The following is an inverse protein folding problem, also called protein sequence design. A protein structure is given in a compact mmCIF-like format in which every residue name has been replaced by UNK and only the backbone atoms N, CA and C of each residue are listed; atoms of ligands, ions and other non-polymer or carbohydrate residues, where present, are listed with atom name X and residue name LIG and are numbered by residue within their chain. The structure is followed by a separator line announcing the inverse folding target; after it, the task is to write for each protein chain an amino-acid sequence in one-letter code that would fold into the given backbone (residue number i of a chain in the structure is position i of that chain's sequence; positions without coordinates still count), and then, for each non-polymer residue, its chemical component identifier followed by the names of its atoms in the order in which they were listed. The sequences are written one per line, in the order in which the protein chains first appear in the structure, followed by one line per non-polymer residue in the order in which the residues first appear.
data_IF_681819858442
#
_entry.id   IF_681819858442
#
_cell.length_a   1.000
_cell.length_b   1.000
_cell.length_c   1.000
_cell.angle_alpha   90.00
_cell.angle_beta   90.00
_cell.angle_gamma   90.00
#
_symmetry.space_group_name_H-M   'P 1'
#
loop_
_entity.id
_entity.type
_entity.pdbx_description
1 polymer ?
#
# COMPACT_ATOMS: atom_id res chain seq x y z
N UNK A 1 1.83 1.24 -50.06
CA UNK A 1 1.02 1.69 -48.45
C UNK A 1 0.61 0.16 -47.92
N UNK A 2 1.57 0.25 -47.08
CA UNK A 2 1.60 -0.88 -45.72
C UNK A 2 0.34 -0.16 -44.64
N UNK A 3 -0.49 -1.30 -44.05
CA UNK A 3 -1.26 -0.52 -42.90
C UNK A 3 -0.54 -0.68 -41.76
N UNK A 4 -0.30 0.87 -40.98
CA UNK A 4 0.41 0.57 -39.69
C UNK A 4 -0.45 -0.47 -38.59
N UNK A 5 0.43 -1.26 -38.30
CA UNK A 5 -0.25 -1.81 -37.32
C UNK A 5 -0.11 -0.86 -35.68
N UNK A 6 -1.60 -1.05 -35.21
CA UNK A 6 -1.61 -0.15 -34.32
C UNK A 6 -0.93 -1.58 -32.61
N UNK A 7 0.07 -0.88 -32.09
CA UNK A 7 0.61 -1.53 -31.28
C UNK A 7 -0.66 -1.87 -29.80
N UNK A 8 -0.81 -2.80 -29.88
CA UNK A 8 -2.02 -2.52 -28.50
C UNK A 8 -1.02 -2.46 -27.40
N UNK A 9 -1.82 -1.37 -26.64
CA UNK A 9 -1.12 -0.75 -25.81
C UNK A 9 -1.86 -1.85 -24.92
N UNK A 10 -1.13 -2.47 -23.54
CA UNK A 10 -1.62 -3.63 -22.93
C UNK A 10 -2.38 -2.74 -22.40
N UNK A 11 -3.92 -2.93 -21.86
CA UNK A 11 -4.74 -2.42 -20.91
C UNK A 11 -4.15 -2.37 -19.38
N UNK A 12 -4.18 -1.23 -18.44
CA UNK A 12 -3.71 -0.94 -17.33
C UNK A 12 -3.61 -2.30 -16.49
N UNK A 13 -2.61 -2.96 -16.47
CA UNK A 13 -2.96 -4.10 -15.29
C UNK A 13 -4.16 -4.29 -14.38
N UNK A 14 -5.08 -4.22 -14.29
CA UNK A 14 -6.34 -4.07 -13.52
C UNK A 14 -5.81 -4.43 -12.26
N UNK A 15 -5.53 -3.08 -11.20
CA UNK A 15 -4.64 -3.16 -10.02
C UNK A 15 -6.20 -3.96 -9.27
N UNK A 16 -6.25 -5.42 -8.98
CA UNK A 16 -6.38 -5.84 -7.73
C UNK A 16 -7.14 -4.56 -6.77
N UNK A 17 -8.61 -4.46 -6.41
CA UNK A 17 -8.66 -3.52 -5.34
C UNK A 17 -8.11 -4.00 -4.09
N UNK A 18 -7.81 -3.24 -2.95
CA UNK A 18 -6.96 -3.76 -2.01
C UNK A 18 -7.76 -4.65 -1.13
N UNK A 19 -7.72 -5.75 -0.93
CA UNK A 19 -8.44 -7.12 -0.23
C UNK A 19 -7.76 -6.96 0.87
N UNK A 20 -8.65 -6.24 1.69
CA UNK A 20 -7.65 -5.80 3.25
C UNK A 20 -7.45 -7.18 4.05
N UNK A 21 -8.57 -8.63 3.83
CA UNK A 21 -8.61 -10.08 4.10
C UNK A 21 -7.96 -10.71 3.86
N UNK A 22 -7.21 -10.57 2.23
CA UNK A 22 -5.94 -10.98 1.68
C UNK A 22 -4.70 -10.33 2.12
N UNK A 23 -4.62 -9.16 2.93
CA UNK A 23 -3.44 -8.62 2.84
C UNK A 23 -3.41 -8.31 4.27
N UNK A 24 -4.28 -8.83 5.39
CA UNK A 24 -4.10 -8.81 6.91
C UNK A 24 -2.92 -9.17 7.14
N UNK A 25 -2.21 -7.93 7.57
CA UNK A 25 -0.63 -7.74 8.22
C UNK A 25 -1.12 -8.20 9.50
N UNK A 26 -0.97 -9.44 10.03
CA UNK A 26 -1.23 -9.60 11.66
C UNK A 26 -0.40 -8.89 12.44
N UNK A 27 -0.25 -8.26 13.67
CA UNK A 27 -0.02 -7.96 14.23
C UNK A 27 0.27 -6.19 14.13
N UNK A 28 -0.96 -5.56 13.23
CA UNK A 28 -1.29 -4.17 12.34
C UNK A 28 -2.80 -3.84 13.06
N UNK A 29 -2.73 -2.39 13.16
CA UNK A 29 -3.86 -1.55 13.47
C UNK A 29 -4.06 -1.02 12.05
N UNK A 30 -5.29 -1.56 10.75
CA UNK A 30 -5.15 -0.94 9.45
C UNK A 30 -5.73 0.63 9.40
N UNK A 31 -5.39 1.37 8.93
CA UNK A 31 -6.17 2.06 8.48
C UNK A 31 -5.69 2.83 7.13
N UNK A 32 -7.62 3.67 6.90
CA UNK A 32 -7.54 3.56 5.33
C UNK A 32 -7.38 5.68 5.56
N UNK A 33 -6.61 5.91 4.21
CA UNK A 33 -6.15 7.08 4.09
C UNK A 33 -5.94 8.13 2.85
N UNK A 34 -6.30 9.12 2.46
CA UNK A 34 -5.95 9.19 1.34
C UNK A 34 -4.22 9.35 0.91
N UNK A 35 -3.85 8.92 -0.50
CA UNK A 35 -2.79 9.68 -1.05
C UNK A 35 -2.03 10.63 -1.03
N UNK A 36 -3.05 11.88 -1.45
CA UNK A 36 -2.82 13.46 -1.61
C UNK A 36 -2.23 13.88 -0.27
N UNK A 37 -2.89 13.42 0.58
CA UNK A 37 -2.41 13.85 1.75
C UNK A 37 -0.51 13.21 2.06
N UNK A 38 -0.04 12.75 1.44
CA UNK A 38 1.24 12.05 1.74
C UNK A 38 2.27 12.01 0.69
N UNK A 39 1.69 12.64 -0.67
CA UNK A 39 2.62 12.82 -1.66
C UNK A 39 3.28 13.61 -1.54
N UNK A 40 4.77 13.27 -2.00
CA UNK A 40 5.87 14.20 -1.46
C UNK A 40 6.55 13.89 -2.97
N UNK A 41 6.92 15.36 -3.66
CA UNK A 41 8.13 14.88 -5.08
C UNK A 41 7.41 13.75 -5.94
N UNK A 42 6.00 13.62 -5.82
CA UNK A 42 5.39 12.61 -7.00
C UNK A 42 5.74 11.47 -5.97
N UNK A 43 5.98 11.25 -4.78
CA UNK A 43 6.07 9.86 -3.82
C UNK A 43 5.25 9.68 -2.99
N UNK A 44 4.62 8.65 -2.64
CA UNK A 44 3.95 8.47 -1.32
C UNK A 44 4.91 8.43 -0.23
N UNK A 45 5.36 9.15 0.84
CA UNK A 45 5.84 9.05 2.06
C UNK A 45 4.51 8.92 3.04
N UNK A 46 4.84 8.21 4.01
CA UNK A 46 3.59 7.65 5.59
C UNK A 46 4.71 7.59 6.10
N UNK A 47 4.55 8.65 7.29
CA UNK A 47 5.33 9.13 8.40
C UNK A 47 5.53 7.99 9.47
N UNK A 48 6.65 7.84 10.00
CA UNK A 48 6.50 7.01 11.12
C UNK A 48 5.27 6.70 12.39
N UNK A 49 4.56 7.94 12.40
CA UNK A 49 3.46 7.91 13.52
C UNK A 49 2.38 7.17 12.66
N UNK A 50 2.30 6.57 11.69
CA UNK A 50 0.96 6.26 10.86
C UNK A 50 1.29 4.38 10.53
N UNK A 51 2.68 4.20 10.76
CA UNK A 51 2.94 3.14 10.46
C UNK A 51 3.76 2.02 11.84
N UNK A 52 3.85 2.68 13.05
CA UNK A 52 4.65 2.40 14.25
C UNK A 52 6.09 1.63 14.21
N UNK A 53 6.31 1.63 12.87
CA UNK A 53 8.00 1.00 12.78
C UNK A 53 9.15 2.12 11.73
N UNK A 54 8.16 2.97 11.66
CA UNK A 54 9.36 4.48 10.88
C UNK A 54 7.99 4.67 9.25
N UNK A 55 9.12 5.64 8.95
CA UNK A 55 8.74 6.14 7.77
C UNK A 55 8.73 4.98 6.73
N UNK A 56 7.27 5.22 5.50
CA UNK A 56 7.40 4.22 4.85
C UNK A 56 6.82 4.89 3.59
N UNK A 57 7.23 3.72 2.45
CA UNK A 57 7.67 4.80 0.60
C UNK A 57 6.85 3.17 -0.21
N UNK A 58 5.79 4.32 -0.96
CA UNK A 58 5.51 2.93 -2.54
C UNK A 58 7.07 2.69 -3.02
N UNK A 59 6.84 1.02 -2.74
CA UNK A 59 8.15 0.54 -3.67
C UNK A 59 7.93 0.71 -5.34
N UNK A 60 6.68 1.53 -5.82
CA UNK A 60 6.27 1.56 -7.23
C UNK A 60 5.36 0.05 -7.90
N UNK A 61 5.20 -0.48 -6.59
CA UNK A 61 4.02 -1.46 -6.94
C UNK A 61 2.90 -1.05 -6.65
N UNK A 62 2.45 -0.73 -5.46
CA UNK A 62 1.48 0.27 -4.84
C UNK A 62 1.83 -0.64 -3.01
N UNK A 63 2.85 -1.09 -3.15
CA UNK A 63 3.60 -1.70 -1.33
C UNK A 63 4.05 -0.82 -0.87
N UNK A 64 3.43 -0.56 0.58
CA UNK A 64 4.50 0.80 1.30
C UNK A 64 5.25 -0.29 2.23
N UNK A 65 6.27 0.19 2.35
CA UNK A 65 7.62 -0.66 2.49
C UNK A 65 7.89 0.71 3.74
N UNK A 66 8.67 0.27 5.08
CA UNK A 66 9.83 0.90 5.82
C UNK A 66 11.53 0.77 4.93
N UNK A 67 12.11 1.67 5.43
CA UNK A 67 13.77 1.46 5.13
C UNK A 67 13.76 0.14 5.53
N UNK A 68 13.75 -0.57 6.95
CA UNK A 68 13.92 -1.99 7.28
C UNK A 68 13.12 -3.17 6.03
N UNK A 69 12.31 -2.29 4.83
CA UNK A 69 12.02 -3.48 3.83
C UNK A 69 10.49 -3.96 4.04
N UNK A 70 10.10 -3.93 5.56
CA UNK A 70 8.99 -4.47 5.76
C UNK A 70 7.24 -3.72 5.13
N UNK A 71 6.90 -4.70 4.67
CA UNK A 71 5.62 -3.96 4.37
C UNK A 71 4.31 -3.73 5.55
N UNK A 72 4.03 -2.36 5.62
CA UNK A 72 2.86 -2.07 6.54
C UNK A 72 1.61 -1.79 5.87
N UNK A 73 1.54 -1.75 4.26
CA UNK A 73 0.61 -1.22 3.81
C UNK A 73 0.27 -1.27 1.88
N UNK A 74 -0.66 -0.68 1.72
CA UNK A 74 -0.55 -0.84 0.36
C UNK A 74 -1.72 0.69 -0.39
N UNK A 75 -0.75 1.10 -1.56
CA UNK A 75 -1.76 2.25 -2.22
C UNK A 75 -2.52 1.66 -3.45
N UNK A 76 -3.66 1.96 -3.60
CA UNK A 76 -4.75 2.12 -4.50
C UNK A 76 -4.58 3.64 -4.94
N UNK A 77 -3.93 3.65 -6.39
CA UNK A 77 -3.68 4.82 -7.28
C UNK A 77 -4.91 4.97 -7.96
N UNK A 78 -6.09 3.86 -8.58
CA UNK A 78 -7.01 3.89 -9.06
C UNK A 78 -8.27 4.84 -7.92
N UNK A 79 -7.85 4.08 -6.99
CA UNK A 79 -9.06 5.04 -6.06
C UNK A 79 -8.36 6.43 -5.47
N UNK A 80 -7.65 6.32 -5.34
CA UNK A 80 -6.63 7.78 -4.72
C UNK A 80 -6.89 7.66 -3.15
N UNK A 81 -6.61 6.30 -2.67
CA UNK A 81 -6.74 5.68 -1.51
C UNK A 81 -5.77 4.98 -0.96
N UNK A 82 -5.09 4.44 -0.21
CA UNK A 82 -4.34 3.87 0.73
C UNK A 82 -4.51 3.20 1.80
N UNK A 83 -4.57 2.07 2.69
CA UNK A 83 -4.60 1.32 3.58
C UNK A 83 -2.78 1.46 4.35
N UNK A 84 -2.74 1.87 5.41
CA UNK A 84 -1.42 2.03 6.24
C UNK A 84 -1.91 0.74 7.72
N UNK A 85 -0.92 0.02 7.92
CA UNK A 85 -0.78 -0.46 9.18
C UNK A 85 0.03 -0.27 10.59
N UNK A 86 -0.79 0.34 11.25
CA UNK A 86 0.41 0.52 12.54
C UNK A 86 0.45 -0.40 13.01
N UNK A 87 1.97 -0.61 13.69
CA UNK A 87 2.12 -1.93 14.56
C UNK A 87 1.39 -1.71 16.12
N UNK A 88 1.01 -2.74 16.55
CA UNK A 88 -0.11 -3.13 17.83
C UNK A 88 1.29 -3.87 18.91
N UNK A 89 1.14 -3.68 20.22
CA UNK A 89 2.33 -3.73 20.90
C UNK A 89 1.70 -4.90 20.72
N UNK A 90 2.53 -5.85 21.73
CA UNK A 90 2.20 -7.54 22.48
C UNK A 90 1.53 -7.09 23.49
N UNK A 91 0.33 -8.39 22.95
CA UNK A 91 -1.17 -8.35 24.18
C UNK A 91 -2.04 -7.24 23.95
N UNK A 92 -1.86 -6.21 22.26
CA UNK A 92 -2.81 -5.57 21.80
C UNK A 92 -3.93 -6.43 21.48
N UNK A 93 -3.54 -7.92 20.75
CA UNK A 93 -4.19 -8.79 19.60
C UNK A 93 -4.87 -9.15 20.69
N UNK A 94 -5.98 -9.85 20.13
CA UNK A 94 -6.72 -11.51 20.59
C UNK A 94 -5.49 -12.17 19.92
N UNK A 95 -5.88 -13.46 20.53
CA UNK A 95 -3.92 -14.52 20.43
C UNK A 95 -4.86 -15.13 18.54
N UNK A 96 -3.88 -14.74 17.65
CA UNK A 96 -4.43 -15.53 16.37
C UNK A 96 -5.12 -16.80 16.74
N UNK A 97 -6.32 -17.07 16.24
CA UNK A 97 -7.07 -18.39 15.97
C UNK A 97 -5.88 -19.76 15.64
N UNK A 98 -6.25 -20.96 16.01
CA UNK A 98 -5.51 -21.56 16.01
C UNK A 98 -6.13 -22.62 14.72
#
# INVERSE_FOLDING_TARGET
MQPNEMKKTNPPKKTSSYDIKKQWHWGRAMRELRIADFLKDGRVLVPGEYTGEGPATDDGTGALRTVGGIQVGAADYATGMMWVGRKLREGDLPAKPD
#
